data_IF_034903500020
#
_entry.id   IF_034903500020
#
_cell.length_a   1.000
_cell.length_b   1.000
_cell.length_c   1.000
_cell.angle_alpha   90.00
_cell.angle_beta   90.00
_cell.angle_gamma   90.00
#
_symmetry.space_group_name_H-M   'P 1'
#
loop_
_entity.id
_entity.type
_entity.pdbx_description
1 polymer ?
#
# COMPACT_ATOMS: atom_id res chain seq x y z
N UNK A 1 -17.15 -0.76 7.49
CA UNK A 1 -15.62 -0.32 6.92
C UNK A 1 -15.94 -2.16 6.64
N UNK A 2 -15.66 -2.30 4.95
CA UNK A 2 -15.51 -3.90 4.68
C UNK A 2 -14.06 -4.91 5.24
N UNK A 3 -14.13 -5.92 5.71
CA UNK A 3 -13.63 -6.76 6.40
C UNK A 3 -11.72 -6.93 5.65
N UNK A 4 -12.32 -6.78 4.07
CA UNK A 4 -11.00 -6.68 3.44
C UNK A 4 -10.29 -5.51 3.39
N UNK A 5 -10.73 -3.95 4.17
CA UNK A 5 -10.23 -2.73 3.92
C UNK A 5 -9.30 -2.92 5.16
N UNK A 6 -9.74 -3.61 6.56
CA UNK A 6 -9.14 -3.67 7.70
C UNK A 6 -7.95 -4.69 7.91
N UNK A 7 -8.06 -5.63 6.61
CA UNK A 7 -7.32 -6.77 6.14
C UNK A 7 -5.77 -6.24 5.32
N UNK A 8 -6.42 -5.43 4.41
CA UNK A 8 -5.11 -4.85 3.87
C UNK A 8 -4.51 -3.67 4.64
N UNK A 9 -4.97 -2.97 5.20
CA UNK A 9 -4.30 -1.93 6.29
C UNK A 9 -3.28 -2.99 6.75
N UNK A 10 -3.47 -3.65 7.86
CA UNK A 10 -2.84 -4.95 8.78
C UNK A 10 -1.76 -5.71 7.59
N UNK A 11 -2.05 -6.01 6.62
CA UNK A 11 -1.06 -6.95 5.54
C UNK A 11 0.07 -5.92 5.04
N UNK A 12 -0.33 -4.46 4.49
CA UNK A 12 0.32 -3.04 3.90
C UNK A 12 1.29 -2.88 4.97
N UNK A 13 1.21 -2.75 6.22
CA UNK A 13 2.02 -2.52 7.35
C UNK A 13 2.85 -3.42 8.04
N UNK A 14 2.27 -4.77 7.70
CA UNK A 14 3.32 -6.09 8.34
C UNK A 14 4.39 -6.11 7.00
N UNK A 15 4.48 -6.30 5.97
CA UNK A 15 4.46 -6.30 4.70
C UNK A 15 5.84 -5.44 4.33
N UNK A 16 5.39 -4.22 4.51
CA UNK A 16 6.51 -2.83 4.79
C UNK A 16 7.60 -2.83 5.69
N UNK A 17 7.37 -3.49 6.70
CA UNK A 17 7.99 -3.55 8.15
C UNK A 17 8.81 -5.21 7.83
N UNK A 18 8.16 -5.82 7.32
CA UNK A 18 8.92 -7.01 6.99
C UNK A 18 10.26 -6.86 6.39
N UNK A 19 10.27 -6.21 5.31
CA UNK A 19 11.21 -5.43 4.18
C UNK A 19 12.44 -5.04 4.74
N UNK A 20 11.89 -4.51 5.63
CA UNK A 20 12.72 -3.53 6.13
C UNK A 20 12.69 -1.66 5.94
N UNK A 21 13.44 -1.14 5.92
CA UNK A 21 13.18 0.56 5.71
C UNK A 21 14.17 0.88 4.35
N UNK A 22 15.11 -0.02 3.95
CA UNK A 22 15.66 0.25 2.33
C UNK A 22 14.77 -0.72 1.33
N UNK A 23 13.82 -1.02 1.57
CA UNK A 23 13.04 -2.21 0.25
C UNK A 23 11.32 -1.51 0.52
N UNK A 24 10.90 -1.97 -0.56
CA UNK A 24 9.75 -1.28 -0.53
C UNK A 24 8.62 -2.72 -0.63
N UNK A 25 7.18 -2.38 -0.75
CA UNK A 25 6.36 -3.35 -1.46
C UNK A 25 5.48 -2.36 -2.59
N UNK A 26 4.43 -3.32 -3.23
CA UNK A 26 3.38 -2.52 -4.18
C UNK A 26 2.14 -2.86 -3.75
N UNK A 27 0.87 -2.11 -3.52
CA UNK A 27 0.00 -2.63 -3.49
C UNK A 27 -0.82 -3.91 -3.79
N UNK A 28 -0.27 -4.71 -4.95
CA UNK A 28 -0.68 -5.63 -5.28
C UNK A 28 0.25 -6.79 -4.25
N UNK A 29 1.19 -6.71 -3.70
CA UNK A 29 1.52 -7.66 -2.58
C UNK A 29 0.49 -8.12 -1.63
N UNK A 30 -0.28 -6.58 -0.98
CA UNK A 30 -1.36 -6.80 -0.16
C UNK A 30 -2.41 -7.27 -0.65
N UNK A 31 -2.81 -6.58 -1.60
CA UNK A 31 -4.29 -7.06 -2.75
C UNK A 31 -4.12 -8.49 -2.98
N UNK A 32 -2.57 -9.16 -3.36
CA UNK A 32 -2.78 -11.04 -3.34
C UNK A 32 -2.65 -11.49 -2.24
N UNK A 33 -2.33 -11.16 -1.29
CA UNK A 33 -2.34 -11.73 0.37
C UNK A 33 -3.64 -11.86 1.06
N UNK A 34 -4.32 -10.61 0.61
CA UNK A 34 -5.66 -10.33 1.08
C UNK A 34 -6.87 -11.17 -0.15
N UNK A 35 -6.93 -10.77 -1.23
CA UNK A 35 -7.71 -11.41 -1.94
C UNK A 35 -7.42 -12.85 -2.67
N UNK A 36 -6.49 -13.23 -2.61
CA UNK A 36 -5.88 -14.62 -3.55
C UNK A 36 -6.16 -14.55 -4.93
N UNK A 37 -7.02 -15.16 -5.49
CA UNK A 37 -7.30 -15.15 -7.12
C UNK A 37 -8.10 -13.98 -7.48
N UNK A 38 -8.61 -13.56 -6.70
CA UNK A 38 -9.56 -12.25 -7.27
C UNK A 38 -9.21 -11.07 -6.26
N UNK A 39 -7.88 -10.96 -6.30
CA UNK A 39 -6.52 -9.50 -5.93
C UNK A 39 -7.11 -8.50 -7.10
N UNK A 40 -7.33 -8.76 -7.45
CA UNK A 40 -7.46 -7.73 -8.68
C UNK A 40 -8.42 -6.88 -8.34
N UNK A 41 -9.71 -7.14 -7.52
CA UNK A 41 -10.97 -6.23 -7.33
C UNK A 41 -10.60 -5.46 -6.18
N UNK A 42 -9.18 -6.15 -5.56
CA UNK A 42 -8.87 -5.48 -3.74
C UNK A 42 -7.66 -4.22 -4.76
N UNK A 43 -7.64 -3.89 -6.07
CA UNK A 43 -6.89 -2.79 -6.18
C UNK A 43 -6.56 -1.51 -5.97
N UNK A 44 -8.43 -1.32 -6.17
CA UNK A 44 -8.08 0.03 -5.89
C UNK A 44 -8.21 0.19 -4.11
N UNK A 45 -9.23 -0.13 -3.39
CA UNK A 45 -8.65 -0.34 -2.10
C UNK A 45 -7.50 -0.78 -1.52
N UNK A 46 -6.81 -1.56 -2.19
CA UNK A 46 -5.04 -1.21 -1.61
C UNK A 46 -4.19 0.38 -1.71
N UNK A 47 -4.42 0.46 -3.10
CA UNK A 47 -4.09 1.91 -3.23
C UNK A 47 -4.80 2.93 -2.12
N UNK A 48 -6.07 3.03 -1.79
CA UNK A 48 -6.61 3.87 -1.21
C UNK A 48 -6.47 3.67 0.31
N UNK A 49 -6.12 2.39 0.70
CA UNK A 49 -5.65 2.41 2.08
C UNK A 49 -4.12 2.53 2.36
N UNK A 50 -2.92 2.53 0.70
CA UNK A 50 -2.26 2.94 1.12
C UNK A 50 -1.90 4.62 1.40
N UNK A 51 -3.03 5.44 0.41
CA UNK A 51 -3.43 6.60 1.04
C UNK A 51 -3.15 6.90 2.36
N UNK A 52 -4.31 6.04 2.55
CA UNK A 52 -4.80 6.37 4.40
C UNK A 52 -3.65 6.21 5.21
N UNK A 53 -3.01 5.47 5.28
CA UNK A 53 -1.86 4.86 5.99
C UNK A 53 -0.63 6.63 5.63
N UNK A 54 0.06 6.44 4.77
CA UNK A 54 0.62 7.82 4.28
C UNK A 54 0.25 8.82 5.15
N UNK A 55 -1.01 9.64 4.68
CA UNK A 55 -1.56 10.68 5.52
C UNK A 55 -1.55 10.86 6.97
N UNK A 56 -1.55 9.00 7.64
CA UNK A 56 -1.17 9.04 8.86
C UNK A 56 0.37 9.23 9.61
N UNK A 57 1.35 9.09 8.21
CA UNK A 57 2.92 9.01 8.12
C UNK A 57 3.56 7.59 9.12
N UNK A 58 2.04 6.30 9.00
CA UNK A 58 2.52 5.05 8.95
C UNK A 58 3.18 4.03 7.80
N UNK A 59 3.36 4.91 6.95
CA UNK A 59 4.45 4.50 5.31
C UNK A 59 4.71 5.93 4.63
N UNK A 60 5.42 5.15 4.06
CA UNK A 60 5.69 6.78 2.65
C UNK A 60 5.23 5.74 1.12
N UNK A 61 4.98 6.69 0.42
CA UNK A 61 4.65 6.06 -1.19
C UNK A 61 5.32 6.93 -1.96
N UNK A 62 6.50 6.27 -2.62
CA UNK A 62 7.10 6.41 -3.41
C UNK A 62 6.64 6.29 -5.08
N UNK A 63 6.85 6.64 -5.97
CA UNK A 63 7.37 6.66 -7.49
C UNK A 63 8.20 7.32 -8.15
N UNK A 64 8.47 6.27 -8.92
CA UNK A 64 10.23 6.87 -9.77
C UNK A 64 11.15 6.88 -8.37
N UNK A 65 11.17 6.77 -7.55
CA UNK A 65 12.07 6.99 -6.36
C UNK A 65 11.87 8.01 -5.50
N UNK A 66 11.02 8.67 -5.94
CA UNK A 66 10.46 9.88 -5.25
C UNK A 66 9.00 10.08 -4.28
N UNK A 67 9.59 10.81 -2.78
CA UNK A 67 8.15 10.25 -2.05
C UNK A 67 6.91 11.30 -2.73
N UNK A 68 6.03 11.05 -3.19
CA UNK A 68 4.17 11.43 -3.96
C UNK A 68 3.75 11.72 -2.38
N UNK A 69 2.98 12.98 -2.65
CA UNK A 69 2.09 13.76 -2.44
C UNK A 69 0.54 12.80 -1.76
N UNK A 70 0.22 12.19 -0.64
CA UNK A 70 -1.00 11.24 -0.72
C UNK A 70 -2.10 11.69 -1.39
N UNK A 71 -2.67 12.67 -1.27
CA UNK A 71 -3.16 13.31 -1.89
C UNK A 71 -3.46 13.85 -3.65
N UNK A 72 -2.28 13.87 -4.46
CA UNK A 72 -2.07 14.20 -5.50
C UNK A 72 -2.86 12.95 -6.32
N UNK A 73 -2.66 13.57 -7.79
CA UNK A 73 -3.20 12.22 -8.88
C UNK A 73 -1.70 11.96 -9.20
N UNK A 74 -1.96 10.26 -9.28
CA UNK A 74 -0.81 9.56 -9.88
C UNK A 74 -1.25 8.23 -10.54
N UNK A 75 -0.29 8.44 -11.68
CA UNK A 75 -0.73 7.53 -12.69
C UNK A 75 0.50 6.09 -13.09
N UNK A 76 0.14 5.07 -12.91
CA UNK A 76 1.20 3.82 -12.88
C UNK A 76 1.55 3.18 -11.22
N UNK A 77 2.59 2.44 -11.50
CA UNK A 77 3.08 1.88 -10.59
C UNK A 77 3.86 3.25 -9.40
N UNK A 78 3.37 2.68 -8.00
CA UNK A 78 3.90 3.09 -6.76
C UNK A 78 4.49 1.97 -5.73
N UNK A 79 5.43 2.24 -5.07
CA UNK A 79 6.13 1.51 -3.95
C UNK A 79 5.66 1.83 -2.82
N UNK A 80 5.69 0.89 -1.73
CA UNK A 80 5.05 1.24 -0.59
C UNK A 80 6.52 1.30 0.63
N UNK A 81 6.73 2.04 1.53
CA UNK A 81 7.61 1.82 2.88
C UNK A 81 6.92 2.02 3.93
N UNK A 82 7.28 1.09 4.78
CA UNK A 82 7.03 1.82 6.70
C UNK A 82 7.84 2.95 6.90
N UNK A 83 7.76 4.14 7.94
CA UNK A 83 8.39 4.99 8.05
C UNK A 83 9.09 5.14 9.24
#
# INVERSE_FOLDING_TARGET
MSGDIERLRSVILRLARERGPDKTICPSDAARSVGGKDWRDLMNDARDVARDLARRGEVEITQKGEVVDPDATWRGPIRIRAT
#
